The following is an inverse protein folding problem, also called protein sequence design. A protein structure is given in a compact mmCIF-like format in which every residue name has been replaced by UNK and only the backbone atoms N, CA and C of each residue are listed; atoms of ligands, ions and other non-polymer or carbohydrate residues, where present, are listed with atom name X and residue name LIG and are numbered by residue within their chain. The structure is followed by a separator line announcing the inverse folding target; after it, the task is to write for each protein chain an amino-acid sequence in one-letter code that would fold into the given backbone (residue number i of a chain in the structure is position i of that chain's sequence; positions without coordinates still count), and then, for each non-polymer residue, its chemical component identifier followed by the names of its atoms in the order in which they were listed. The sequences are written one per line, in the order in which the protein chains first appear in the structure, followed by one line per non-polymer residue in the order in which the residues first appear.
data_IF_182524861798
#
_entry.id   IF_182524861798
#
_cell.length_a   1.000
_cell.length_b   1.000
_cell.length_c   1.000
_cell.angle_alpha   90.00
_cell.angle_beta   90.00
_cell.angle_gamma   90.00
#
_symmetry.space_group_name_H-M   'P 1'
#
loop_
_entity.id
_entity.type
_entity.pdbx_description
1 polymer ?
#
# COMPACT_ATOMS: atom_id res chain seq x y z
N UNK A 1 15.61 22.67 -18.51
CA UNK A 1 14.77 23.72 -18.74
C UNK A 1 13.30 23.45 -18.70
N UNK A 2 12.78 23.37 -17.34
CA UNK A 2 12.21 24.19 -17.16
C UNK A 2 10.51 24.34 -16.84
N UNK A 3 10.27 23.85 -15.66
CA UNK A 3 8.32 23.86 -15.16
C UNK A 3 7.68 23.28 -16.29
N UNK A 4 6.26 22.56 -15.47
CA UNK A 4 5.35 22.92 -14.84
C UNK A 4 5.16 21.60 -13.25
N UNK A 5 5.49 22.07 -12.56
CA UNK A 5 4.78 21.82 -11.16
C UNK A 5 3.38 22.11 -11.08
N UNK A 6 2.53 22.01 -10.39
CA UNK A 6 1.08 22.64 -9.77
C UNK A 6 0.40 23.51 -10.78
N UNK A 7 -1.05 22.56 -10.73
CA UNK A 7 -2.23 23.43 -10.49
C UNK A 7 -3.30 22.55 -9.82
N UNK A 8 -3.89 22.85 -8.94
CA UNK A 8 -4.57 22.40 -8.19
C UNK A 8 -6.06 23.00 -8.60
N UNK A 9 -7.17 22.26 -8.97
CA UNK A 9 -8.47 22.88 -9.10
C UNK A 9 -9.09 23.85 -7.36
N UNK A 10 -9.65 24.34 -8.26
CA UNK A 10 -10.57 25.66 -6.79
C UNK A 10 -11.08 25.33 -6.31
N UNK A 11 -11.49 25.67 -5.05
CA UNK A 11 -12.30 25.45 -3.94
C UNK A 11 -13.34 26.76 -4.00
N UNK A 12 -14.74 26.02 -3.93
CA UNK A 12 -15.52 26.72 -3.69
C UNK A 12 -17.05 25.81 -2.78
N UNK A 13 -17.22 26.04 -1.42
CA UNK A 13 -18.37 25.01 -0.60
C UNK A 13 -18.29 25.18 0.57
N UNK A 14 -18.50 25.82 1.24
CA UNK A 14 -18.75 25.94 2.59
C UNK A 14 -18.92 23.88 3.68
N UNK A 15 -17.80 24.03 4.27
CA UNK A 15 -18.36 22.78 4.91
C UNK A 15 -19.86 22.22 6.05
N UNK A 16 -20.11 21.56 5.62
CA UNK A 16 -21.41 21.45 7.02
C UNK A 16 -21.27 19.86 7.55
N UNK A 17 -21.50 19.95 8.54
CA UNK A 17 -21.09 18.46 9.82
C UNK A 17 -20.84 17.25 9.73
N UNK A 18 -20.14 17.17 10.33
CA UNK A 18 -19.91 15.63 10.86
C UNK A 18 -20.84 15.07 11.29
N UNK A 19 -21.14 13.53 10.77
CA UNK A 19 -22.28 12.89 11.35
C UNK A 19 -21.85 11.57 11.36
N UNK A 20 -21.48 10.82 12.16
CA UNK A 20 -21.85 9.33 12.47
C UNK A 20 -22.44 8.30 12.04
N UNK A 21 -22.27 7.47 11.57
CA UNK A 21 -22.72 6.10 11.38
C UNK A 21 -22.35 4.92 10.67
N UNK A 22 -23.07 3.82 11.72
CA UNK A 22 -21.96 2.65 12.22
C UNK A 22 -21.61 1.48 10.99
N UNK A 23 -20.44 0.89 11.14
CA UNK A 23 -20.43 -0.32 11.14
C UNK A 23 -20.16 -1.33 12.45
N UNK A 24 -20.94 -2.01 12.79
CA UNK A 24 -20.89 -3.08 13.66
C UNK A 24 -19.65 -4.04 13.45
N UNK A 25 -19.01 -3.62 14.56
CA UNK A 25 -17.30 -4.28 15.00
C UNK A 25 -16.39 -2.82 15.03
N UNK A 26 -15.94 -3.01 16.54
CA UNK A 26 -15.26 -1.88 16.66
C UNK A 26 -13.78 -2.01 15.66
N UNK A 27 -13.37 -0.83 15.22
CA UNK A 27 -11.86 -1.56 14.83
C UNK A 27 -11.19 -1.16 16.00
N UNK A 28 -9.85 -1.90 15.89
CA UNK A 28 -8.50 -1.92 16.38
C UNK A 28 -8.40 -0.52 17.03
N UNK A 29 -8.02 -0.04 18.16
CA UNK A 29 -7.23 1.14 18.08
C UNK A 29 -5.88 1.00 17.65
N UNK A 30 -4.85 1.97 17.60
CA UNK A 30 -3.58 1.73 17.04
C UNK A 30 -3.07 1.62 18.27
N UNK A 31 -3.39 1.46 19.19
CA UNK A 31 -3.03 0.85 21.05
C UNK A 31 -3.01 -0.51 20.57
N UNK A 32 -4.36 -1.01 20.64
CA UNK A 32 -4.44 -2.30 20.34
C UNK A 32 -3.92 -2.75 19.55
N UNK A 33 -3.88 -2.49 18.20
CA UNK A 33 -3.20 -3.05 17.52
C UNK A 33 -1.18 -3.33 17.29
N UNK A 34 -0.57 -2.25 18.01
CA UNK A 34 0.79 -2.15 18.45
C UNK A 34 0.95 -3.41 19.78
N UNK A 35 -0.26 -3.26 20.95
CA UNK A 35 -0.54 -4.45 21.43
C UNK A 35 -0.44 -6.48 20.99
N UNK A 36 -1.02 -5.91 20.14
CA UNK A 36 -1.27 -7.09 19.61
C UNK A 36 -0.29 -7.47 18.52
N UNK A 37 0.69 -6.79 18.03
CA UNK A 37 2.15 -7.33 17.62
C UNK A 37 3.12 -8.14 18.15
N UNK A 38 3.22 -9.12 17.91
CA UNK A 38 4.40 -10.00 18.34
C UNK A 38 5.59 -8.96 17.99
N UNK A 39 6.61 -8.97 19.55
CA UNK A 39 7.47 -8.18 19.67
C UNK A 39 9.10 -7.69 18.23
N UNK A 40 8.77 -6.80 18.73
CA UNK A 40 10.36 -6.11 17.49
C UNK A 40 9.83 -5.51 16.49
N UNK A 41 8.15 -4.78 16.29
CA UNK A 41 7.72 -3.78 15.78
C UNK A 41 8.31 -2.13 16.10
N UNK A 42 9.35 -1.91 15.47
CA UNK A 42 9.60 -0.30 15.77
C UNK A 42 8.75 1.17 15.16
N UNK A 43 9.10 2.41 15.83
CA UNK A 43 8.22 3.24 15.60
C UNK A 43 8.25 3.50 14.14
N UNK A 44 7.73 4.05 13.58
CA UNK A 44 7.34 4.06 11.91
C UNK A 44 7.30 3.34 11.20
N UNK A 45 6.47 2.06 11.80
CA UNK A 45 6.44 0.51 11.41
C UNK A 45 7.21 -0.06 10.57
N UNK A 46 8.36 -0.32 11.44
CA UNK A 46 9.89 -0.62 11.19
C UNK A 46 9.58 -2.42 11.83
N UNK A 47 10.45 -3.29 11.11
CA UNK A 47 10.85 -4.38 11.57
C UNK A 47 11.75 -5.09 11.05
N UNK A 48 12.78 -5.63 11.65
CA UNK A 48 13.17 -6.43 11.73
C UNK A 48 13.44 -7.75 12.30
N UNK A 49 13.80 -8.90 11.72
CA UNK A 49 13.76 -10.19 12.63
C UNK A 49 15.02 -10.35 13.95
N UNK A 50 14.58 -10.35 15.23
CA UNK A 50 15.64 -10.42 16.09
C UNK A 50 16.42 -11.41 16.23
N UNK A 51 16.12 -12.33 15.60
CA UNK A 51 17.04 -14.13 15.42
C UNK A 51 17.69 -13.99 14.22
N UNK A 52 17.51 -13.33 13.33
CA UNK A 52 18.19 -14.09 12.35
C UNK A 52 18.22 -12.37 11.11
N UNK A 53 19.47 -12.61 10.09
CA UNK A 53 19.16 -11.67 9.35
C UNK A 53 18.39 -12.04 8.16
N UNK A 54 17.43 -10.75 7.62
CA UNK A 54 16.43 -10.77 6.90
C UNK A 54 17.02 -11.26 5.32
N UNK A 55 16.70 -11.73 4.60
CA UNK A 55 16.73 -12.26 2.86
C UNK A 55 16.12 -10.70 2.21
N UNK A 56 15.76 -10.23 2.59
CA UNK A 56 14.58 -9.12 2.25
C UNK A 56 14.45 -8.17 2.66
N UNK A 57 14.41 -7.03 1.75
CA UNK A 57 13.54 -5.35 2.83
C UNK A 57 13.18 -5.31 1.70
N UNK A 58 11.85 -4.73 2.24
CA UNK A 58 10.49 -4.61 1.45
C UNK A 58 10.43 -3.03 2.35
N UNK A 59 9.98 -2.18 1.10
CA UNK A 59 9.00 -0.90 2.04
C UNK A 59 7.42 -1.47 1.18
N UNK A 60 6.41 -1.41 1.94
CA UNK A 60 5.61 -1.69 1.40
C UNK A 60 4.74 -0.36 1.68
N UNK A 61 4.09 0.33 0.35
CA UNK A 61 3.08 1.45 0.45
C UNK A 61 2.07 1.38 0.22
N UNK A 62 1.05 1.84 1.40
CA UNK A 62 -0.41 2.04 1.32
C UNK A 62 -1.05 3.06 1.50
N UNK A 63 -1.54 3.58 0.41
CA UNK A 63 -2.45 5.36 -0.39
C UNK A 63 -3.60 4.36 0.47
N UNK A 64 -3.85 5.87 1.63
CA UNK A 64 -5.36 5.68 2.32
C UNK A 64 -6.13 7.31 1.98
N UNK A 65 -7.33 6.79 1.81
CA UNK A 65 -8.55 8.29 1.83
C UNK A 65 -8.38 8.83 3.11
N UNK A 66 -9.15 9.82 3.23
CA UNK A 66 -10.18 10.35 4.19
C UNK A 66 -10.79 9.57 5.23
N UNK A 67 -11.73 8.46 4.25
CA UNK A 67 -12.24 7.68 5.02
C UNK A 67 -11.74 6.18 4.94
N UNK A 68 -10.30 6.26 5.10
CA UNK A 68 -9.61 5.12 4.92
C UNK A 68 -9.38 4.02 6.47
N UNK A 69 -9.76 4.83 7.43
CA UNK A 69 -9.51 5.11 9.13
C UNK A 69 -9.46 3.56 9.36
N UNK A 70 -10.66 2.93 9.19
CA UNK A 70 -11.32 1.83 10.27
C UNK A 70 -10.35 0.35 9.50
N UNK A 71 -10.41 0.90 7.60
CA UNK A 71 -9.67 -0.45 6.75
C UNK A 71 -8.32 -0.70 6.88
N UNK A 72 -7.29 0.88 7.30
CA UNK A 72 -6.32 0.89 7.56
C UNK A 72 -6.10 0.07 9.05
N UNK A 73 -6.56 0.35 10.13
CA UNK A 73 -6.39 -0.44 11.64
C UNK A 73 -6.61 -1.46 11.19
N UNK A 74 -7.63 -2.20 10.71
CA UNK A 74 -7.73 -3.70 10.31
C UNK A 74 -6.54 -4.10 9.78
N UNK A 75 -6.08 -3.67 8.19
CA UNK A 75 -5.13 -3.60 7.34
C UNK A 75 -3.57 -4.01 8.51
N UNK A 76 -3.91 -3.14 9.09
CA UNK A 76 -2.25 -3.04 9.73
C UNK A 76 -2.04 -3.97 10.88
N UNK A 77 -3.04 -4.13 11.50
CA UNK A 77 -3.21 -5.58 12.69
C UNK A 77 -2.93 -6.77 11.80
N UNK A 78 -3.26 -7.08 10.27
CA UNK A 78 -3.08 -8.35 9.80
C UNK A 78 -1.91 -8.09 9.10
N UNK A 79 -1.29 -7.52 8.81
CA UNK A 79 -0.57 -7.30 7.63
C UNK A 79 1.17 -7.15 8.57
N UNK A 80 1.16 -6.56 9.58
CA UNK A 80 2.38 -6.48 10.36
C UNK A 80 2.51 -8.17 10.82
N UNK A 81 1.22 -9.05 11.28
CA UNK A 81 1.58 -10.14 11.68
C UNK A 81 1.98 -11.07 10.24
N UNK A 82 1.53 -11.17 9.15
CA UNK A 82 1.98 -11.78 8.03
C UNK A 82 3.85 -11.56 7.74
N UNK A 83 3.89 -10.11 7.74
CA UNK A 83 5.17 -9.68 7.22
C UNK A 83 6.26 -10.04 8.19
N UNK A 84 6.43 -10.09 9.52
CA UNK A 84 6.87 -10.53 10.57
C UNK A 84 7.34 -12.07 10.90
N UNK A 85 5.86 -13.06 10.20
CA UNK A 85 5.90 -14.15 10.12
C UNK A 85 6.61 -14.95 9.06
N UNK A 86 6.72 -13.93 7.69
CA UNK A 86 7.56 -13.71 6.48
C UNK A 86 9.09 -13.64 6.82
N UNK A 87 9.66 -13.19 7.87
CA UNK A 87 10.84 -13.27 8.28
C UNK A 87 11.39 -11.94 7.71
N UNK A 88 10.72 -10.67 7.06
CA UNK A 88 10.73 -9.87 6.15
C UNK A 88 11.74 -8.65 7.14
N UNK A 89 12.50 -7.94 7.17
CA UNK A 89 12.66 -6.77 7.05
C UNK A 89 12.31 -5.82 6.44
N UNK A 90 10.98 -4.94 7.04
CA UNK A 90 10.54 -4.10 6.12
C UNK A 90 9.87 -3.08 6.88
N UNK A 91 9.32 -1.83 6.06
CA UNK A 91 8.93 -0.39 6.49
C UNK A 91 7.10 -0.36 6.03
N UNK A 92 6.60 0.07 6.73
CA UNK A 92 5.50 0.37 6.20
C UNK A 92 4.82 1.74 6.04
N UNK A 93 4.43 2.31 4.81
CA UNK A 93 4.71 3.62 4.17
C UNK A 93 2.76 4.15 4.26
N UNK A 94 2.32 4.06 4.93
CA UNK A 94 0.79 5.05 4.88
C UNK A 94 0.99 6.61 4.23
N UNK A 95 0.39 6.51 3.12
CA UNK A 95 0.39 7.83 2.41
C UNK A 95 -0.97 8.32 2.15
N UNK A 96 -1.35 9.35 3.05
CA UNK A 96 -3.02 9.85 3.75
C UNK A 96 -3.10 10.74 2.72
N UNK A 97 -4.10 11.21 1.99
CA UNK A 97 -4.59 11.86 1.28
C UNK A 97 -5.57 12.57 2.29
N UNK A 98 -5.58 14.23 2.45
CA UNK A 98 -6.54 14.39 3.72
C UNK A 98 -7.57 15.40 2.78
N UNK A 99 -7.36 15.76 1.74
CA UNK A 99 -8.43 16.35 0.79
C UNK A 99 -9.55 15.28 0.77
N UNK A 100 -10.85 15.93 0.78
CA UNK A 100 -12.26 15.34 0.20
C UNK A 100 -12.08 15.21 -0.85
N UNK A 101 -11.46 15.36 -1.81
CA UNK A 101 -11.58 15.11 -3.69
C UNK A 101 -11.67 13.96 -4.04
N UNK A 102 -11.54 13.73 -5.09
CA UNK A 102 -11.22 12.05 -5.61
C UNK A 102 -10.14 11.14 -4.97
N UNK A 103 -10.35 10.81 -4.92
CA UNK A 103 -8.94 9.66 -4.44
C UNK A 103 -7.84 9.09 -5.66
N UNK A 104 -6.67 9.95 -5.50
CA UNK A 104 -5.33 9.80 -6.39
C UNK A 104 -4.75 8.69 -5.95
N UNK A 105 -5.33 7.59 -5.97
CA UNK A 105 -4.41 6.67 -5.58
C UNK A 105 -2.66 6.48 -6.40
N UNK A 106 -2.88 6.50 -7.78
CA UNK A 106 -1.34 6.21 -8.11
C UNK A 106 -0.57 7.66 -7.82
N UNK A 107 -1.43 8.82 -7.59
CA UNK A 107 0.16 10.00 -6.81
C UNK A 107 0.77 9.39 -5.84
N UNK A 108 -0.25 8.84 -4.92
CA UNK A 108 -0.03 8.62 -3.46
C UNK A 108 0.75 7.57 -3.42
N UNK A 109 0.93 6.52 -4.24
CA UNK A 109 1.56 5.58 -4.64
C UNK A 109 3.07 6.29 -5.10
N UNK A 110 3.27 6.62 -5.92
CA UNK A 110 4.41 7.61 -6.55
C UNK A 110 5.11 8.53 -5.52
N UNK A 111 4.62 9.21 -4.59
CA UNK A 111 4.74 9.74 -3.10
C UNK A 111 5.53 8.83 -2.33
N UNK A 112 5.05 7.64 -1.90
CA UNK A 112 5.11 6.80 -0.71
C UNK A 112 6.53 5.83 -1.26
N UNK A 113 6.76 5.72 -2.64
CA UNK A 113 8.11 5.10 -3.37
C UNK A 113 8.89 6.00 -3.42
N UNK A 114 8.63 7.42 -3.67
CA UNK A 114 9.88 8.59 -3.62
C UNK A 114 9.98 8.65 -2.05
N UNK A 115 9.32 8.86 -0.81
CA UNK A 115 9.95 8.95 0.46
C UNK A 115 10.38 7.65 0.89
N UNK A 116 9.74 6.14 0.54
CA UNK A 116 10.36 5.29 0.89
C UNK A 116 11.95 4.53 0.59
N UNK A 117 12.29 5.43 -0.80
CA UNK A 117 13.64 5.00 -1.31
C UNK A 117 14.36 6.12 -0.71
N UNK A 118 13.79 7.23 -0.33
CA UNK A 118 14.97 8.18 0.66
C UNK A 118 15.54 7.68 2.23
N UNK A 119 14.21 6.72 2.18
CA UNK A 119 14.57 6.34 4.00
C UNK A 119 15.74 5.91 4.02
N UNK A 120 15.07 4.34 3.13
CA UNK A 120 16.46 3.07 3.34
C UNK A 120 16.17 2.51 2.19
N UNK A 121 17.41 1.72 1.74
CA UNK A 121 17.59 0.73 0.63
C UNK A 121 16.53 -0.26 0.50
N UNK A 122 15.67 -0.30 0.17
CA UNK A 122 14.71 -1.31 -0.33
C UNK A 122 15.02 -2.18 -1.32
N UNK A 123 15.07 -3.34 -1.55
CA UNK A 123 15.15 -4.33 -2.36
C UNK A 123 13.59 -4.63 -3.53
N UNK A 124 12.62 -4.54 -2.55
CA UNK A 124 11.33 -4.68 -3.17
C UNK A 124 10.19 -3.63 -2.63
N UNK A 125 9.63 -3.33 -3.51
CA UNK A 125 8.41 -2.22 -3.22
C UNK A 125 7.13 -3.04 -3.46
N UNK A 126 6.30 -2.87 -2.09
CA UNK A 126 5.21 -3.44 -2.50
C UNK A 126 4.10 -2.04 -2.27
N UNK A 127 3.36 -2.11 -3.51
CA UNK A 127 2.48 -1.02 -3.48
C UNK A 127 0.83 -1.76 -3.23
N UNK A 128 0.17 -1.61 -2.18
CA UNK A 128 -0.82 -2.37 -1.37
C UNK A 128 -2.34 -1.54 -1.16
N UNK A 129 -3.27 -2.10 -2.01
CA UNK A 129 -4.32 -1.26 -1.02
C UNK A 129 -5.24 -1.44 -0.19
N UNK A 130 -5.42 -0.57 0.72
CA UNK A 130 -5.79 -0.53 1.90
C UNK A 130 -7.08 -0.91 2.46
N UNK A 131 -7.95 -1.99 1.79
CA UNK A 131 -9.31 -2.75 1.47
C UNK A 131 -8.49 -4.22 1.33
N UNK A 132 -7.15 -4.52 0.92
CA UNK A 132 -7.19 -6.29 0.67
C UNK A 132 -6.54 -6.50 1.93
N UNK A 133 -6.70 -7.70 2.37
CA UNK A 133 -6.16 -8.23 3.49
C UNK A 133 -5.68 -9.86 2.97
N UNK A 134 -4.37 -10.04 3.09
CA UNK A 134 -4.08 -11.23 2.83
C UNK A 134 -4.45 -12.68 3.59
N UNK A 135 -5.02 -13.37 3.39
CA UNK A 135 -5.56 -14.38 3.46
C UNK A 135 -4.76 -15.89 4.37
N UNK A 136 -3.63 -16.18 3.34
CA UNK A 136 -2.62 -16.70 3.49
C UNK A 136 -1.39 -16.32 3.34
N UNK A 137 -0.37 -16.78 4.32
CA UNK A 137 1.05 -15.87 5.02
C UNK A 137 2.24 -16.61 3.99
N UNK A 138 1.55 -17.42 2.56
CA UNK A 138 2.50 -18.59 2.39
C UNK A 138 2.51 -17.31 0.50
N UNK A 139 2.09 -16.03 1.16
CA UNK A 139 1.99 -15.04 -0.27
C UNK A 139 2.96 -14.32 0.20
N UNK A 140 4.23 -14.58 -0.56
CA UNK A 140 5.31 -13.82 0.07
C UNK A 140 5.16 -12.54 0.06
N UNK A 141 5.61 -11.09 0.52
CA UNK A 141 5.71 -9.56 0.01
C UNK A 141 7.04 -9.64 -0.12
N UNK A 142 7.52 -10.23 -1.45
CA UNK A 142 8.77 -10.18 -1.98
C UNK A 142 8.77 -9.71 -3.48
N UNK A 143 10.01 -9.35 -3.96
CA UNK A 143 10.07 -9.34 -5.19
C UNK A 143 10.75 -10.26 -5.97
N UNK A 144 10.70 -10.64 -7.12
CA UNK A 144 11.26 -11.77 -8.11
C UNK A 144 12.15 -10.97 -9.13
N UNK A 145 13.26 -10.59 -8.97
CA UNK A 145 13.64 -9.73 -10.10
C UNK A 145 14.23 -9.99 -11.03
N UNK A 146 14.83 -11.59 -11.35
CA UNK A 146 14.53 -12.30 -12.40
C UNK A 146 12.96 -12.42 -13.49
N UNK A 147 12.04 -12.51 -12.81
CA UNK A 147 10.48 -12.98 -13.20
C UNK A 147 9.84 -11.57 -13.82
N UNK A 148 9.94 -10.23 -13.19
CA UNK A 148 9.54 -9.72 -13.35
C UNK A 148 8.47 -8.67 -12.51
N UNK A 149 7.53 -8.23 -12.45
CA UNK A 149 6.77 -7.73 -11.43
C UNK A 149 5.73 -8.53 -10.98
N UNK A 150 5.48 -8.36 -9.59
CA UNK A 150 4.73 -9.62 -9.10
C UNK A 150 3.03 -9.36 -8.75
N UNK A 151 2.18 -9.83 -9.68
CA UNK A 151 1.36 -9.36 -9.14
C UNK A 151 0.58 -10.54 -7.35
N UNK A 152 0.79 -9.84 -6.29
CA UNK A 152 -0.05 -10.51 -5.24
C UNK A 152 -1.33 -10.69 -5.01
N UNK A 153 -2.27 -10.05 -5.46
CA UNK A 153 -3.89 -10.18 -4.92
C UNK A 153 -4.69 -10.73 -6.60
N UNK A 154 -3.98 -11.67 -6.96
CA UNK A 154 -4.49 -12.71 -7.75
C UNK A 154 -6.01 -13.51 -7.59
N UNK A 155 -6.35 -13.63 -6.40
CA UNK A 155 -7.52 -13.89 -5.99
C UNK A 155 -7.96 -13.35 -4.43
N UNK A 156 -8.78 -12.82 -5.28
CA UNK A 156 -9.55 -11.72 -3.93
C UNK A 156 -11.49 -12.23 -4.02
N UNK A 157 -11.48 -12.34 -2.98
CA UNK A 157 -12.93 -12.65 -2.54
C UNK A 157 -13.97 -12.02 -3.40
N UNK A 158 -14.27 -10.98 -3.54
CA UNK A 158 -14.87 -9.82 -4.17
C UNK A 158 -15.28 -10.07 -5.62
N UNK A 159 -14.08 -10.89 -5.89
CA UNK A 159 -14.27 -11.79 -7.97
C UNK A 159 -13.86 -13.14 -7.38
N UNK A 160 -14.93 -13.84 -6.33
CA UNK A 160 -14.77 -15.15 -6.46
C UNK A 160 -13.40 -16.17 -6.04
N UNK A 161 -12.26 -15.27 -5.88
CA UNK A 161 -11.10 -16.11 -5.73
C UNK A 161 -10.56 -16.01 -7.30
N UNK A 162 -11.04 -15.65 -8.50
CA UNK A 162 -10.67 -15.37 -10.01
C UNK A 162 -9.97 -13.87 -10.27
N UNK A 163 -9.37 -14.30 -11.04
CA UNK A 163 -8.69 -12.86 -11.92
C UNK A 163 -9.98 -12.29 -12.58
N UNK A 164 -10.26 -10.86 -12.25
CA UNK A 164 -11.00 -10.41 -13.03
C UNK A 164 -11.44 -10.47 -15.07
N UNK A 165 -10.12 -10.23 -15.25
CA UNK A 165 -9.57 -10.51 -16.67
C UNK A 165 -8.03 -11.06 -16.42
N UNK A 166 -7.45 -11.23 -17.82
CA UNK A 166 -5.96 -12.37 -17.74
C UNK A 166 -4.85 -10.76 -17.45
N UNK A 167 -4.87 -9.53 -17.86
CA UNK A 167 -4.24 -8.50 -17.65
C UNK A 167 -4.37 -7.68 -16.24
N UNK A 168 -5.05 -8.06 -14.98
CA UNK A 168 -5.48 -7.32 -14.25
C UNK A 168 -4.20 -7.36 -13.14
N UNK A 169 -4.10 -5.92 -12.91
CA UNK A 169 -2.81 -6.15 -12.32
C UNK A 169 -3.30 -5.08 -10.74
N UNK A 170 -4.29 -4.31 -10.59
CA UNK A 170 -4.92 -3.58 -9.33
C UNK A 170 -4.48 -4.47 -8.18
N UNK A 171 -4.82 -4.29 -7.15
CA UNK A 171 -4.85 -4.49 -5.81
C UNK A 171 -3.84 -4.44 -5.21
N UNK A 172 -2.76 -5.31 -4.98
CA UNK A 172 -1.55 -5.63 -4.58
C UNK A 172 -0.56 -6.28 -5.58
N UNK A 173 0.70 -5.59 -6.05
CA UNK A 173 1.59 -5.39 -6.75
C UNK A 173 3.22 -5.36 -6.03
N UNK A 174 4.24 -6.07 -6.43
CA UNK A 174 5.48 -6.18 -5.84
C UNK A 174 6.57 -5.81 -7.18
N UNK A 175 6.98 -5.00 -6.95
CA UNK A 175 8.35 -4.56 -8.18
C UNK A 175 9.46 -4.32 -7.31
N UNK A 176 10.51 -4.66 -8.05
CA UNK A 176 11.69 -4.01 -7.41
C UNK A 176 11.87 -2.09 -7.55
N UNK A 177 12.74 -1.71 -6.93
CA UNK A 177 13.22 -0.13 -7.26
C UNK A 177 13.31 0.12 -8.57
N UNK A 178 14.49 -1.06 -9.76
CA UNK A 178 14.46 -0.68 -10.80
C UNK A 178 13.81 -1.24 -11.50
N UNK A 179 12.90 -1.98 -11.38
CA UNK A 179 11.86 -2.46 -12.42
C UNK A 179 10.20 -1.20 -12.22
N UNK A 180 10.16 -0.44 -11.14
CA UNK A 180 9.32 0.58 -10.76
C UNK A 180 9.66 1.59 -11.71
N UNK A 181 10.86 1.95 -11.35
CA UNK A 181 11.76 3.13 -12.23
C UNK A 181 11.89 2.94 -13.75
N UNK A 182 11.87 1.73 -14.44
CA UNK A 182 11.48 1.53 -16.04
C UNK A 182 10.30 1.73 -16.13
N UNK A 183 9.41 1.32 -15.36
CA UNK A 183 7.97 1.69 -16.16
C UNK A 183 7.64 3.56 -15.76
N UNK A 184 8.63 4.34 -15.07
CA UNK A 184 8.05 5.67 -14.75
C UNK A 184 7.31 5.77 -13.78
N UNK A 185 7.31 4.78 -13.12
CA UNK A 185 6.10 4.92 -11.76
C UNK A 185 4.55 5.01 -12.00
N UNK A 186 3.32 4.88 -11.20
CA UNK A 186 2.38 5.17 -11.89
C UNK A 186 1.40 5.93 -12.31
N UNK A 187 1.02 5.70 -13.74
CA UNK A 187 -0.07 7.23 -14.03
C UNK A 187 -0.58 7.78 -13.50
N UNK A 188 -0.40 9.36 -12.95
CA UNK A 188 -1.39 10.06 -12.31
C UNK A 188 -2.30 10.82 -12.84
N UNK A 189 -2.45 10.84 -14.27
CA UNK A 189 -3.66 11.38 -14.54
C UNK A 189 -5.33 10.87 -13.84
N UNK A 190 -5.39 9.85 -13.47
CA UNK A 190 -6.25 9.07 -13.06
C UNK A 190 -7.00 9.20 -11.80
N UNK A 191 -8.22 9.56 -11.80
CA UNK A 191 -8.67 9.42 -10.00
C UNK A 191 -9.40 8.00 -9.74
N UNK A 192 -9.75 7.64 -8.53
CA UNK A 192 -10.33 6.10 -8.09
C UNK A 192 -8.96 4.88 -8.42
N UNK A 193 -10.26 3.34 -7.82
CA UNK A 193 -9.08 2.36 -7.89
C UNK A 193 -9.36 1.88 -9.01
N UNK A 194 -8.41 1.75 -9.42
CA UNK A 194 -8.62 1.05 -11.12
C UNK A 194 -7.94 1.46 -12.42
N UNK A 195 -7.39 2.42 -12.46
CA UNK A 195 -6.72 3.35 -13.00
C UNK A 195 -5.28 2.91 -13.40
N UNK A 196 -5.19 1.70 -12.35
CA UNK A 196 -3.47 0.94 -12.30
C UNK A 196 -3.02 -0.25 -13.61
N UNK A 197 -4.28 -0.65 -13.94
CA UNK A 197 -4.21 -1.57 -14.55
C UNK A 197 -3.54 -1.48 -16.18
N UNK A 198 -3.14 -0.32 -16.26
CA UNK A 198 -2.14 0.26 -17.52
C UNK A 198 -1.29 -0.07 -17.32
N UNK A 199 -0.94 -0.11 -16.17
CA UNK A 199 0.55 -0.79 -15.88
C UNK A 199 1.16 -1.81 -16.21
N UNK A 200 -0.05 -2.90 -16.61
CA UNK A 200 0.41 -4.16 -17.04
C UNK A 200 0.58 -4.10 -18.65
N UNK A 201 0.52 -2.89 -18.90
CA UNK A 201 0.72 -2.97 -20.58
C UNK A 201 2.07 -1.59 -20.79
N UNK A 202 3.19 -1.17 -19.32
CA UNK A 202 4.17 -0.56 -19.64
C UNK A 202 5.68 -1.39 -19.17
#
# INVERSE_FOLDING_TARGET
PGETLSRLPPTGGRMPALTIAHLHLAPPSLGETRAAQPGGLRRGGHYRPPNCEARHRTAVVVPSGSRDRVRLRVLLRRLHGVLQRQQLEYTVYVVQQVTDGPFYRAWLLNVGVREALSDAEFECLVMHDVDLLPENDRNLYTCEPQLGPKHLAVAIDKFRYKLPYESYFGGVAALTPGQYMRINGFPSNHWGRGADDEIANR
#
